data_IF_841475027193
#
_entry.id   IF_841475027193
#
_cell.length_a   1.000
_cell.length_b   1.000
_cell.length_c   1.000
_cell.angle_alpha   90.00
_cell.angle_beta   90.00
_cell.angle_gamma   90.00
#
_symmetry.space_group_name_H-M   'P 1'
#
loop_
_entity.id
_entity.type
_entity.pdbx_description
1 polymer ?
#
# COMPACT_ATOMS: atom_id res chain seq x y z
N UNK A 1 -17.77 -9.19 -27.90
CA UNK A 1 -17.85 -8.47 -25.98
C UNK A 1 -18.00 -6.68 -26.43
N UNK A 2 -19.09 -6.35 -26.21
CA UNK A 2 -19.33 -4.79 -26.46
C UNK A 2 -17.94 -3.68 -25.57
N UNK A 3 -17.18 -3.36 -26.29
CA UNK A 3 -16.31 -2.50 -25.34
C UNK A 3 -16.86 -1.26 -24.97
N UNK A 4 -16.15 -1.04 -23.32
CA UNK A 4 -16.76 0.39 -22.57
C UNK A 4 -16.92 1.62 -23.82
N UNK A 5 -17.68 2.41 -23.27
CA UNK A 5 -17.16 3.69 -24.03
C UNK A 5 -16.23 4.20 -23.08
N UNK A 6 -15.79 5.35 -23.76
CA UNK A 6 -14.92 6.43 -23.45
C UNK A 6 -15.40 6.51 -22.11
N UNK A 7 -14.30 6.93 -20.46
CA UNK A 7 -15.39 7.27 -19.27
C UNK A 7 -14.80 8.55 -18.96
N UNK A 8 -15.69 8.56 -18.31
CA UNK A 8 -15.17 10.41 -17.35
C UNK A 8 -13.89 9.93 -16.48
N UNK A 9 -12.96 10.28 -16.96
CA UNK A 9 -11.55 9.76 -16.22
C UNK A 9 -10.94 10.81 -15.38
N UNK A 10 -10.75 10.47 -13.84
CA UNK A 10 -9.98 11.27 -12.75
C UNK A 10 -8.69 10.89 -12.55
N UNK A 11 -7.52 11.81 -12.96
CA UNK A 11 -6.25 11.49 -12.70
C UNK A 11 -5.97 11.46 -10.92
N UNK A 12 -6.12 11.08 -9.89
CA UNK A 12 -5.90 11.27 -8.97
C UNK A 12 -4.73 11.16 -8.23
N UNK A 13 -3.53 12.47 -7.94
CA UNK A 13 -2.29 12.92 -7.72
C UNK A 13 -2.12 13.39 -5.89
N UNK A 14 -1.98 12.81 -5.10
CA UNK A 14 -1.50 12.89 -3.83
C UNK A 14 -0.46 13.85 -4.07
N UNK A 15 -0.40 15.18 -3.31
CA UNK A 15 0.91 15.93 -2.95
C UNK A 15 1.06 16.46 -1.72
N UNK A 16 2.08 16.31 -1.23
CA UNK A 16 2.98 17.37 0.15
C UNK A 16 3.84 17.60 0.03
N UNK A 17 4.01 19.35 0.02
CA UNK A 17 4.89 20.09 -0.39
C UNK A 17 5.85 19.93 -1.21
N UNK A 18 4.70 19.96 -2.44
CA UNK A 18 5.90 19.60 -3.94
C UNK A 18 5.71 20.71 -5.54
N UNK A 19 5.82 22.43 -4.24
CA UNK A 19 6.02 23.44 -4.71
C UNK A 19 7.15 23.54 -5.88
N UNK A 20 7.96 22.64 -6.26
CA UNK A 20 8.97 22.92 -6.87
C UNK A 20 8.84 21.95 -8.19
N UNK A 21 7.76 21.05 -8.13
CA UNK A 21 7.39 20.26 -9.06
C UNK A 21 6.33 20.16 -9.98
N UNK A 22 5.39 21.01 -8.95
CA UNK A 22 4.05 20.89 -9.19
C UNK A 22 3.22 21.56 -10.78
N UNK A 23 3.56 23.03 -10.97
CA UNK A 23 4.36 23.25 -12.15
C UNK A 23 4.25 22.55 -13.47
N UNK A 24 5.03 21.54 -13.24
CA UNK A 24 5.86 20.48 -14.66
C UNK A 24 4.53 19.55 -14.43
N UNK A 25 4.01 19.43 -13.59
CA UNK A 25 2.85 18.09 -13.02
C UNK A 25 1.56 18.59 -13.91
N UNK A 26 1.74 19.79 -13.30
CA UNK A 26 0.08 20.54 -13.67
C UNK A 26 -0.27 20.72 -15.56
N UNK A 27 1.07 20.84 -15.96
CA UNK A 27 1.47 21.25 -17.79
C UNK A 27 1.54 19.58 -18.50
N UNK A 28 2.01 18.45 -18.11
CA UNK A 28 2.08 17.47 -18.28
C UNK A 28 0.90 16.90 -18.62
N UNK A 29 0.24 16.28 -16.92
CA UNK A 29 -0.90 16.56 -16.81
C UNK A 29 -2.18 16.65 -17.85
N UNK A 30 -2.47 18.37 -18.54
CA UNK A 30 -3.04 19.01 -18.85
C UNK A 30 -3.36 18.40 -20.35
N UNK A 31 -1.95 18.59 -20.95
CA UNK A 31 -1.61 18.23 -21.96
C UNK A 31 -1.95 16.66 -22.44
N UNK A 32 -1.58 15.82 -21.38
CA UNK A 32 -2.37 14.14 -21.69
C UNK A 32 -3.42 14.45 -21.93
N UNK A 33 -4.14 14.97 -20.67
CA UNK A 33 -6.02 15.27 -20.93
C UNK A 33 -6.62 15.93 -21.84
N UNK A 34 -5.83 16.86 -22.39
CA UNK A 34 -6.47 17.22 -23.92
C UNK A 34 -6.23 16.54 -24.90
N UNK A 35 -4.95 15.45 -25.11
CA UNK A 35 -5.00 14.55 -26.15
C UNK A 35 -5.96 13.46 -25.90
N UNK A 36 -5.51 12.71 -24.94
CA UNK A 36 -6.76 11.81 -25.14
C UNK A 36 -8.12 12.33 -25.02
N UNK A 37 -8.85 13.21 -24.49
CA UNK A 37 -9.96 13.82 -25.18
C UNK A 37 -9.92 13.89 -26.77
N UNK A 38 -8.67 14.74 -27.01
CA UNK A 38 -9.02 14.70 -28.78
C UNK A 38 -8.82 13.08 -29.83
N UNK A 39 -8.34 12.22 -29.41
CA UNK A 39 -8.58 11.10 -29.55
C UNK A 39 -9.51 10.45 -29.23
N UNK A 40 -10.59 11.20 -28.55
CA UNK A 40 -11.98 10.17 -28.29
C UNK A 40 -11.63 9.12 -27.43
N UNK A 41 -10.30 9.26 -26.27
CA UNK A 41 -10.56 7.85 -25.49
C UNK A 41 -10.91 8.59 -23.55
N UNK A 42 -11.23 9.21 -23.80
CA UNK A 42 -11.93 9.96 -22.33
C UNK A 42 -12.66 11.25 -22.82
N UNK A 43 -13.92 11.28 -22.10
CA UNK A 43 -14.82 12.05 -21.80
C UNK A 43 -14.36 13.54 -21.73
N UNK A 44 -14.56 14.57 -22.09
CA UNK A 44 -14.24 15.79 -22.40
C UNK A 44 -14.67 16.58 -20.98
N UNK A 45 -15.19 15.99 -19.98
CA UNK A 45 -15.27 16.57 -18.64
C UNK A 45 -14.37 15.83 -17.70
N UNK A 46 -13.71 15.24 -18.18
CA UNK A 46 -12.80 14.06 -17.69
C UNK A 46 -11.31 15.69 -17.08
N UNK A 47 -10.79 15.39 -15.93
CA UNK A 47 -10.22 16.13 -14.77
C UNK A 47 -9.20 15.32 -13.87
N UNK A 48 -8.10 16.33 -13.87
CA UNK A 48 -7.06 16.22 -12.15
C UNK A 48 -7.52 16.14 -11.11
N UNK A 49 -7.48 15.89 -10.29
CA UNK A 49 -8.11 15.32 -8.59
C UNK A 49 -6.90 16.07 -7.70
N UNK A 50 -5.86 16.80 -7.59
CA UNK A 50 -4.87 16.94 -6.80
C UNK A 50 -5.34 16.66 -5.35
N UNK A 51 -4.79 15.85 -4.71
CA UNK A 51 -5.25 15.69 -2.88
C UNK A 51 -3.88 16.33 -2.24
N UNK A 52 -4.18 17.13 -1.73
CA UNK A 52 -3.19 17.89 -0.95
C UNK A 52 -3.06 17.21 0.18
N UNK A 53 -2.33 16.71 1.04
CA UNK A 53 -2.01 16.40 2.13
C UNK A 53 -1.52 17.55 3.75
N UNK A 54 -2.06 18.05 3.65
CA UNK A 54 -2.23 19.17 4.39
C UNK A 54 -0.43 20.23 4.21
N UNK A 55 0.13 20.65 3.00
CA UNK A 55 1.34 21.04 3.11
C UNK A 55 1.35 22.46 3.50
N UNK A 56 2.44 22.80 3.89
CA UNK A 56 3.11 23.78 4.79
C UNK A 56 3.85 25.09 3.56
N UNK A 57 3.91 24.18 2.28
CA UNK A 57 5.09 25.06 1.36
C UNK A 57 3.17 26.33 0.23
N UNK A 58 3.76 26.15 -0.71
CA UNK A 58 2.78 26.95 -1.78
C UNK A 58 1.87 25.96 -2.76
N UNK A 59 2.15 24.80 -2.08
CA UNK A 59 1.18 23.85 -3.11
C UNK A 59 0.05 23.82 -3.64
N UNK A 60 -0.58 24.09 -2.37
CA UNK A 60 -2.16 24.11 -2.26
C UNK A 60 -2.29 25.50 -2.94
N UNK A 61 -1.40 26.56 -2.64
CA UNK A 61 -1.79 28.22 -3.40
C UNK A 61 -2.01 27.90 -5.32
N UNK A 62 -1.19 27.21 -5.28
CA UNK A 62 -0.41 27.13 -6.98
C UNK A 62 -1.03 26.39 -7.61
N UNK A 63 -2.58 25.40 -6.99
CA UNK A 63 -3.83 24.52 -7.02
C UNK A 63 -4.59 25.27 -7.68
N UNK A 64 -4.92 26.45 -6.40
CA UNK A 64 -6.09 27.55 -6.42
C UNK A 64 -6.24 28.47 -7.94
N UNK A 65 -4.40 28.52 -8.00
CA UNK A 65 -3.74 29.59 -9.05
C UNK A 65 -4.80 28.60 -10.15
N UNK A 66 -4.23 27.49 -10.57
CA UNK A 66 -4.55 26.49 -11.64
C UNK A 66 -5.80 26.38 -12.04
N UNK A 67 -6.42 25.96 -10.76
CA UNK A 67 -7.84 25.67 -10.89
C UNK A 67 -8.80 26.88 -11.58
N UNK A 68 -8.48 28.05 -11.17
CA UNK A 68 -9.16 29.77 -12.07
C UNK A 68 -9.22 29.03 -13.02
N UNK A 69 -7.61 29.24 -13.74
CA UNK A 69 -7.73 29.10 -15.20
C UNK A 69 -8.41 28.11 -16.12
N UNK A 70 -7.98 26.90 -15.23
CA UNK A 70 -8.42 25.35 -16.23
C UNK A 70 -9.20 24.75 -14.96
N UNK A 71 -10.50 24.40 -15.77
CA UNK A 71 -11.36 23.26 -14.98
C UNK A 71 -11.20 22.08 -14.72
N UNK A 72 -9.98 21.45 -15.72
CA UNK A 72 -9.37 20.53 -15.67
C UNK A 72 -8.96 20.14 -14.22
N UNK A 73 -8.71 21.28 -13.47
CA UNK A 73 -7.57 21.28 -12.58
C UNK A 73 -8.69 20.96 -10.78
N UNK A 74 -8.89 19.91 -10.11
CA UNK A 74 -9.50 19.90 -9.63
C UNK A 74 -8.86 19.47 -8.04
N UNK A 75 -9.32 20.20 -7.09
CA UNK A 75 -8.97 19.43 -5.72
C UNK A 75 -9.03 19.60 -4.48
N UNK A 76 -8.68 18.69 -3.33
CA UNK A 76 -8.93 18.75 -1.91
C UNK A 76 -7.86 18.73 -1.01
N UNK A 77 -8.11 19.61 -0.30
CA UNK A 77 -6.94 19.38 0.68
C UNK A 77 -7.04 19.38 2.06
N UNK A 78 -6.30 19.13 2.93
CA UNK A 78 -6.86 18.12 4.47
C UNK A 78 -6.27 19.31 5.68
N UNK A 79 -6.90 19.12 6.06
CA UNK A 79 -6.43 19.91 7.23
C UNK A 79 -5.37 19.94 8.05
N UNK A 80 -4.85 18.61 7.96
CA UNK A 80 -3.67 18.34 8.51
C UNK A 80 -2.66 16.83 7.65
N UNK A 81 -1.53 16.61 8.13
CA UNK A 81 -1.20 15.70 7.16
C UNK A 81 -1.23 14.43 7.44
N UNK A 82 -2.57 13.40 6.73
CA UNK A 82 -3.46 12.20 7.24
C UNK A 82 -2.23 11.04 6.16
N UNK A 83 -1.15 11.59 5.26
CA UNK A 83 0.27 10.20 5.01
C UNK A 83 -0.52 9.96 3.24
N UNK A 84 0.36 9.84 2.74
CA UNK A 84 0.06 9.23 1.36
C UNK A 84 -0.95 8.36 1.01
N UNK A 85 -1.20 7.20 1.79
CA UNK A 85 -2.56 6.22 1.20
C UNK A 85 -3.78 7.12 1.60
N UNK A 86 -4.15 7.59 2.50
CA UNK A 86 -5.21 8.13 2.97
C UNK A 86 -5.10 9.23 1.97
N UNK A 87 -4.45 9.92 1.48
CA UNK A 87 -4.52 11.23 0.21
C UNK A 87 -5.02 10.56 -0.94
N UNK A 88 -4.47 9.47 -1.32
CA UNK A 88 -4.85 8.90 -2.44
C UNK A 88 -6.45 7.81 -2.58
N UNK A 89 -6.48 7.18 -1.18
CA UNK A 89 -8.01 6.94 -0.92
C UNK A 89 -9.35 7.78 -0.91
N UNK A 90 -8.33 9.35 -0.42
CA UNK A 90 -10.22 10.39 -0.40
C UNK A 90 -10.13 10.71 -1.88
N UNK A 91 -8.76 10.35 -2.60
CA UNK A 91 -8.95 11.10 -3.98
C UNK A 91 -9.57 10.25 -5.04
N UNK A 92 -9.81 8.43 -4.74
CA UNK A 92 -10.86 7.87 -5.10
C UNK A 92 -11.91 7.90 -4.36
N UNK A 93 -12.20 8.15 -3.18
CA UNK A 93 -13.76 8.20 -2.87
C UNK A 93 -14.64 9.65 -3.63
N UNK A 94 -13.59 11.01 -3.47
CA UNK A 94 -13.73 12.19 -3.98
C UNK A 94 -14.15 12.43 -5.37
N UNK A 95 -13.20 11.50 -6.29
CA UNK A 95 -13.72 11.16 -7.64
C UNK A 95 -14.62 10.36 -8.16
N UNK A 96 -14.91 8.97 -6.93
CA UNK A 96 -16.68 8.52 -7.21
C UNK A 96 -17.68 9.13 -7.02
N UNK A 97 -17.88 10.23 -5.91
CA UNK A 97 -19.13 10.71 -5.59
C UNK A 97 -19.08 11.77 -6.52
N UNK A 98 -17.91 12.40 -7.17
CA UNK A 98 -17.73 13.11 -8.29
C UNK A 98 -18.67 12.41 -9.26
N UNK A 99 -18.78 11.36 -9.64
CA UNK A 99 -19.21 10.21 -10.58
C UNK A 99 -18.32 10.18 -12.00
N UNK A 100 -16.86 10.05 -11.28
CA UNK A 100 -15.70 9.71 -12.37
C UNK A 100 -16.40 8.00 -12.68
N UNK A 101 -16.14 7.44 -14.02
CA UNK A 101 -16.26 6.13 -14.49
C UNK A 101 -15.04 5.49 -14.42
N UNK A 102 -13.79 5.96 -14.27
CA UNK A 102 -12.79 5.18 -13.74
C UNK A 102 -11.69 6.46 -13.40
N UNK A 103 -10.91 5.82 -12.41
CA UNK A 103 -9.48 6.44 -12.22
C UNK A 103 -8.49 6.41 -12.23
N UNK A 104 -7.30 6.61 -12.13
CA UNK A 104 -5.99 6.47 -12.28
C UNK A 104 -5.07 7.29 -11.00
N UNK A 105 -4.44 6.74 -10.07
CA UNK A 105 -3.82 7.12 -9.60
C UNK A 105 -2.31 7.54 -9.84
N UNK A 106 -1.50 8.43 -9.61
CA UNK A 106 0.14 8.19 -10.07
C UNK A 106 0.56 9.54 -8.82
N UNK A 107 1.51 9.74 -8.71
CA UNK A 107 2.34 10.00 -7.58
C UNK A 107 2.41 11.79 -9.10
N UNK A 108 2.61 12.83 -7.77
CA UNK A 108 3.08 14.41 -8.06
C UNK A 108 4.12 14.20 -8.86
N UNK A 109 5.43 14.00 -8.90
CA UNK A 109 6.64 13.47 -9.37
C UNK A 109 6.85 13.07 -10.76
N UNK A 110 5.97 12.95 -11.02
CA UNK A 110 6.13 11.89 -12.50
C UNK A 110 7.20 11.15 -12.93
N UNK A 111 7.31 10.62 -12.27
CA UNK A 111 8.60 9.09 -11.77
C UNK A 111 7.92 8.11 -12.95
N UNK A 112 6.37 8.11 -12.88
CA UNK A 112 5.95 7.33 -13.40
C UNK A 112 5.07 7.12 -14.76
N UNK A 113 5.44 6.63 -15.90
CA UNK A 113 5.77 7.49 -17.52
C UNK A 113 4.02 7.38 -17.10
N UNK A 114 3.37 8.70 -17.63
CA UNK A 114 2.35 8.98 -17.91
C UNK A 114 1.65 8.63 -19.26
N UNK A 115 2.74 8.36 -20.61
CA UNK A 115 2.62 8.12 -21.87
C UNK A 115 1.55 6.39 -21.70
N UNK A 116 1.86 6.06 -20.94
CA UNK A 116 1.11 4.42 -20.72
C UNK A 116 -0.80 4.82 -20.36
N UNK A 117 -0.83 5.98 -19.62
CA UNK A 117 -2.22 6.13 -19.44
C UNK A 117 -3.19 5.01 -20.74
N UNK A 118 -2.68 6.04 -22.00
CA UNK A 118 -3.84 5.44 -22.99
C UNK A 118 -3.77 3.78 -23.54
N UNK A 119 -2.66 2.96 -22.99
CA UNK A 119 -2.77 1.74 -23.18
C UNK A 119 -3.76 1.36 -21.98
N UNK A 120 -3.47 2.05 -20.76
CA UNK A 120 -4.63 1.61 -19.62
C UNK A 120 -5.66 1.63 -19.52
N UNK A 121 -6.25 2.75 -20.67
CA UNK A 121 -7.70 2.83 -21.14
C UNK A 121 -8.29 1.74 -22.10
N UNK A 122 -6.79 1.35 -22.93
CA UNK A 122 -7.71 0.51 -23.97
C UNK A 122 -8.04 -0.80 -23.25
N UNK A 123 -7.12 -1.23 -21.98
CA UNK A 123 -7.65 -2.28 -21.33
C UNK A 123 -8.90 -2.38 -20.31
N UNK A 124 -9.15 -0.89 -19.80
CA UNK A 124 -10.41 -0.82 -19.33
C UNK A 124 -11.47 -1.09 -20.78
N UNK A 125 -11.58 -0.47 -21.72
CA UNK A 125 -12.22 -0.72 -22.78
C UNK A 125 -12.83 -2.43 -22.90
N UNK A 126 -11.71 -2.91 -22.97
CA UNK A 126 -11.35 -4.31 -23.06
C UNK A 126 -12.51 -5.03 -21.94
N UNK A 127 -13.01 -4.37 -21.07
CA UNK A 127 -12.97 -4.26 -19.92
C UNK A 127 -12.68 -4.97 -18.64
N UNK A 128 -11.47 -4.76 -18.86
CA UNK A 128 -10.43 -4.88 -17.12
C UNK A 128 -11.09 -3.94 -15.96
N UNK A 129 -11.25 -4.24 -15.13
CA UNK A 129 -11.85 -3.76 -14.10
C UNK A 129 -10.61 -2.80 -13.11
N UNK A 130 -9.76 -3.17 -13.24
CA UNK A 130 -8.60 -3.00 -12.52
C UNK A 130 -7.12 -3.04 -13.57
N UNK A 131 -6.61 -2.20 -13.79
CA UNK A 131 -5.25 -1.69 -14.48
C UNK A 131 -4.25 -1.94 -14.03
N UNK A 132 -3.21 -2.48 -13.63
CA UNK A 132 -2.03 -2.48 -12.83
C UNK A 132 -0.72 -1.93 -13.54
N UNK A 133 0.10 -1.05 -13.83
CA UNK A 133 1.33 -0.35 -13.80
C UNK A 133 2.06 -1.06 -13.26
N UNK A 134 2.87 -1.63 -14.10
CA UNK A 134 3.67 -2.79 -13.66
C UNK A 134 5.15 -2.14 -14.39
N UNK A 135 6.31 -1.57 -13.46
CA UNK A 135 7.31 -1.42 -13.99
C UNK A 135 8.11 -2.44 -14.56
N UNK A 136 8.69 -2.15 -15.85
CA UNK A 136 9.33 -2.97 -16.73
C UNK A 136 10.85 -2.78 -16.25
N UNK A 137 10.97 -3.52 -15.56
CA UNK A 137 12.75 -3.50 -15.59
C UNK A 137 13.20 -5.15 -14.97
N UNK A 138 14.12 -5.11 -15.89
CA UNK A 138 14.62 -6.54 -15.29
C UNK A 138 15.95 -6.66 -15.08
N UNK A 139 16.77 -5.40 -15.32
CA UNK A 139 18.12 -4.91 -15.71
C UNK A 139 18.93 -4.76 -14.69
N UNK A 140 18.94 -4.60 -13.21
CA UNK A 140 19.74 -4.08 -12.73
C UNK A 140 19.84 -4.89 -11.33
N UNK A 141 19.10 -6.54 -11.12
CA UNK A 141 19.39 -7.11 -9.86
C UNK A 141 20.76 -7.89 -10.26
N UNK A 142 21.89 -8.15 -9.18
CA UNK A 142 22.30 -9.02 -9.24
C UNK A 142 22.03 -9.93 -8.87
N UNK A 143 22.71 -11.32 -8.98
CA UNK A 143 22.18 -12.62 -8.55
C UNK A 143 21.59 -13.14 -7.29
N UNK A 144 22.10 -11.72 -6.43
CA UNK A 144 22.12 -11.90 -4.67
C UNK A 144 20.72 -11.29 -4.59
N UNK A 145 20.61 -10.39 -4.73
CA UNK A 145 19.14 -9.71 -4.91
C UNK A 145 17.95 -10.56 -5.66
N UNK A 146 18.18 -10.84 -6.60
CA UNK A 146 16.95 -12.16 -7.13
C UNK A 146 16.69 -12.79 -6.55
N UNK A 147 17.47 -13.79 -5.44
CA UNK A 147 17.46 -15.19 -4.96
C UNK A 147 16.49 -14.28 -3.32
N UNK A 148 16.65 -13.10 -3.24
CA UNK A 148 16.61 -12.74 -1.64
C UNK A 148 15.09 -11.87 -2.26
N UNK A 149 14.75 -11.28 -2.97
CA UNK A 149 13.30 -11.26 -3.58
C UNK A 149 12.56 -12.69 -3.56
N UNK A 150 13.23 -13.81 -4.27
CA UNK A 150 12.38 -14.88 -4.97
C UNK A 150 11.70 -15.67 -3.45
N UNK A 151 12.59 -15.17 -2.70
CA UNK A 151 12.32 -16.06 -1.19
C UNK A 151 11.45 -15.33 -0.56
N UNK A 152 11.58 -14.05 -0.20
CA UNK A 152 10.67 -12.94 0.38
C UNK A 152 9.31 -13.29 -0.36
N UNK A 153 8.91 -13.26 -1.63
CA UNK A 153 7.60 -13.57 -2.36
C UNK A 153 7.04 -14.83 -2.29
N UNK A 154 7.67 -15.50 -1.62
CA UNK A 154 6.91 -17.20 -1.69
C UNK A 154 6.87 -17.07 -0.32
N UNK A 155 7.61 -16.47 0.77
CA UNK A 155 7.55 -16.45 1.82
C UNK A 155 6.07 -15.26 2.44
N UNK A 156 6.05 -14.60 1.56
CA UNK A 156 4.58 -13.59 1.73
C UNK A 156 3.57 -14.32 1.02
N UNK A 157 3.71 -15.03 -0.53
CA UNK A 157 2.40 -16.17 -0.70
C UNK A 157 2.31 -16.95 0.32
N UNK A 158 3.19 -17.81 1.07
CA UNK A 158 2.94 -18.81 2.04
C UNK A 158 2.42 -18.04 3.62
N UNK A 159 2.52 -16.97 3.76
CA UNK A 159 1.63 -16.31 4.18
C UNK A 159 0.27 -15.60 4.20
N UNK A 160 -0.37 -15.97 2.85
CA UNK A 160 -1.24 -15.55 1.98
C UNK A 160 -1.62 -14.14 2.20
N UNK A 161 -0.65 -13.35 1.48
CA UNK A 161 -0.41 -12.47 0.76
C UNK A 161 0.03 -12.06 -0.06
N UNK A 162 -1.52 -11.88 -0.79
CA UNK A 162 -1.37 -11.76 -2.66
C UNK A 162 -0.67 -10.35 -2.94
N UNK A 163 0.55 -10.66 -2.81
CA UNK A 163 1.33 -9.89 -3.55
C UNK A 163 1.27 -9.29 -5.45
N UNK A 164 1.49 -8.77 -5.91
CA UNK A 164 1.67 -8.53 -7.14
C UNK A 164 3.13 -7.96 -7.29
N UNK A 165 4.04 -8.74 -7.82
CA UNK A 165 5.21 -8.24 -8.00
C UNK A 165 5.50 -6.99 -8.17
N UNK A 166 6.51 -5.64 -8.16
CA UNK A 166 7.27 -4.91 -8.80
C UNK A 166 5.67 -3.70 -9.09
N UNK A 167 4.40 -3.74 -8.36
CA UNK A 167 3.01 -2.61 -8.93
C UNK A 167 3.59 -2.00 -8.04
N UNK A 168 3.75 -0.58 -8.37
CA UNK A 168 3.50 0.88 -7.87
C UNK A 168 1.94 1.10 -7.38
N UNK A 169 1.46 2.55 -6.59
CA UNK A 169 0.47 2.69 -6.51
C UNK A 169 -0.01 3.32 -7.95
N UNK A 170 0.61 3.15 -8.85
CA UNK A 170 -0.16 3.50 -10.19
C UNK A 170 -0.53 2.26 -11.14
N UNK A 171 -2.11 2.89 -10.68
CA UNK A 171 -3.17 1.94 -11.09
C UNK A 171 -4.61 2.32 -11.89
N UNK A 172 -5.09 1.77 -12.79
CA UNK A 172 -6.49 2.05 -12.95
C UNK A 172 -7.80 1.64 -12.41
N UNK A 173 -8.59 2.03 -12.05
CA UNK A 173 -9.64 1.36 -10.67
C UNK A 173 -11.39 2.08 -11.77
N UNK A 174 -12.12 1.21 -12.06
CA UNK A 174 -13.26 1.36 -12.53
C UNK A 174 -14.06 1.40 -11.50
N UNK A 175 -15.45 2.19 -12.05
CA UNK A 175 -16.25 2.06 -11.25
C UNK A 175 -17.08 1.12 -10.17
N UNK A 176 -17.22 0.00 -10.82
CA UNK A 176 -17.21 -0.98 -10.11
C UNK A 176 -16.84 -1.81 -8.76
N UNK A 177 -15.44 -1.51 -9.08
CA UNK A 177 -14.22 -1.48 -7.90
C UNK A 177 -14.64 -0.28 -6.85
N UNK A 178 -14.38 1.24 -7.45
CA UNK A 178 -14.77 1.92 -6.70
C UNK A 178 -15.77 2.05 -5.48
N UNK A 179 -17.11 1.49 -6.12
CA UNK A 179 -18.71 1.44 -5.46
C UNK A 179 -18.16 0.41 -3.96
N UNK A 180 -17.65 -0.59 -4.33
CA UNK A 180 -16.86 -1.70 -3.63
C UNK A 180 -16.12 -0.54 -2.12
N UNK A 181 -15.39 -0.04 -2.49
CA UNK A 181 -14.55 0.53 -1.36
C UNK A 181 -14.78 0.99 -0.21
N UNK A 182 -15.89 2.05 -0.32
CA UNK A 182 -16.55 2.48 1.25
C UNK A 182 -17.05 1.10 2.08
N UNK A 183 -16.92 0.48 1.29
CA UNK A 183 -17.55 -0.95 2.70
C UNK A 183 -16.11 -1.90 3.32
N UNK A 184 -15.04 -1.15 2.99
CA UNK A 184 -14.20 -1.10 3.91
C UNK A 184 -13.48 -0.34 4.62
N UNK A 185 -14.12 -0.73 5.68
CA UNK A 185 -13.69 0.55 7.44
C UNK A 185 -12.22 0.09 7.57
N UNK A 186 -11.38 -0.44 6.82
CA UNK A 186 -9.75 -0.28 7.34
C UNK A 186 -8.84 1.07 7.79
N UNK A 187 -8.99 0.91 9.12
CA UNK A 187 -7.94 2.13 9.37
C UNK A 187 -6.91 2.20 8.67
N UNK A 188 -5.73 0.94 9.14
CA UNK A 188 -4.74 0.80 8.60
C UNK A 188 -4.79 0.45 7.02
N UNK A 189 -4.44 1.32 5.96
CA UNK A 189 -4.84 1.04 5.26
C UNK A 189 -3.35 0.19 4.19
N UNK A 190 -3.48 -0.69 3.27
CA UNK A 190 -2.72 -1.77 2.18
C UNK A 190 -3.27 -1.31 0.96
N UNK A 191 -3.35 -0.73 0.73
CA UNK A 191 -3.73 -0.51 -1.03
C UNK A 191 -3.78 -1.62 -2.20
N UNK A 192 -2.07 -1.79 -1.72
CA UNK A 192 -1.29 -2.58 -2.60
C UNK A 192 -1.63 -4.03 -2.26
N UNK A 193 -2.19 -4.59 -1.13
CA UNK A 193 -2.89 -5.64 -0.86
C UNK A 193 -4.28 -6.10 -0.63
N UNK A 194 -4.83 -5.19 -1.02
CA UNK A 194 -6.59 -4.74 -0.93
C UNK A 194 -6.83 -5.28 -2.14
N UNK A 195 -6.33 -4.47 -3.67
CA UNK A 195 -6.98 -4.25 -4.70
C UNK A 195 -6.89 -5.81 -5.12
N UNK A 196 -5.62 -6.61 -4.88
CA UNK A 196 -5.88 -8.05 -5.45
C UNK A 196 -6.87 -8.73 -5.11
N UNK A 197 -6.81 -8.14 -3.66
CA UNK A 197 -8.22 -9.27 -2.92
C UNK A 197 -9.46 -9.13 -3.18
N UNK A 198 -9.76 -8.29 -3.91
CA UNK A 198 -11.24 -8.29 -4.61
C UNK A 198 -11.93 -9.06 -5.33
N UNK A 199 -10.70 -9.68 -6.36
CA UNK A 199 -11.40 -10.87 -7.26
C UNK A 199 -11.90 -10.18 -8.75
N UNK A 200 -11.55 -8.74 -8.75
CA UNK A 200 -12.16 -8.45 -10.08
C UNK A 200 -11.53 -8.85 -11.28
N UNK A 201 -11.79 -8.56 -12.40
CA UNK A 201 -11.16 -8.72 -13.92
C UNK A 201 -9.52 -7.76 -14.01
N UNK A 202 -8.81 -8.48 -13.99
CA UNK A 202 -7.35 -7.57 -13.85
C UNK A 202 -6.62 -7.57 -15.13
N UNK A 203 -6.12 -6.31 -15.40
CA UNK A 203 -5.00 -6.30 -16.33
C UNK A 203 -3.71 -5.23 -16.31
N UNK A 204 -2.42 -5.75 -16.73
CA UNK A 204 -1.15 -5.25 -16.62
C UNK A 204 -0.87 -4.33 -17.92
N UNK A 205 0.02 -3.31 -17.55
CA UNK A 205 0.47 -2.31 -18.53
C UNK A 205 2.08 -2.42 -18.14
N UNK A 206 3.08 -1.84 -18.85
CA UNK A 206 4.02 -2.21 -18.82
C UNK A 206 5.22 -1.32 -19.12
N UNK A 207 5.22 -0.26 -17.57
CA UNK A 207 6.25 1.29 -18.00
C UNK A 207 7.89 1.29 -17.62
N UNK A 208 8.14 1.56 -18.31
CA UNK A 208 9.76 2.78 -18.06
C UNK A 208 9.39 3.45 -17.20
N UNK A 209 10.18 3.43 -15.95
CA UNK A 209 10.55 4.63 -14.59
C UNK A 209 11.76 5.44 -15.33
N UNK A 210 11.25 6.79 -15.25
CA UNK A 210 12.52 7.25 -15.30
C UNK A 210 13.35 7.71 -14.09
N UNK A 211 14.56 7.87 -14.14
CA UNK A 211 15.24 8.32 -13.09
C UNK A 211 14.70 9.41 -12.74
N UNK A 212 14.94 9.03 -11.26
CA UNK A 212 14.70 11.06 -9.99
C UNK A 212 15.62 11.87 -10.96
N UNK A 213 15.19 12.89 -11.32
CA UNK A 213 16.19 13.88 -11.74
C UNK A 213 16.88 14.85 -10.20
N UNK A 214 16.41 14.81 -9.58
CA UNK A 214 17.17 14.65 -7.56
C UNK A 214 17.01 14.09 -7.04
N UNK A 215 18.18 13.40 -6.43
CA UNK A 215 18.17 12.55 -5.07
C UNK A 215 18.48 11.23 -5.45
N UNK A 216 19.42 10.55 -4.27
CA UNK A 216 19.78 9.03 -4.57
C UNK A 216 18.55 8.67 -3.82
N UNK A 217 18.58 7.91 -4.38
CA UNK A 217 17.54 6.68 -3.65
C UNK A 217 17.64 5.07 -2.93
N UNK A 218 18.68 5.83 -1.77
CA UNK A 218 18.68 4.78 -0.65
C UNK A 218 17.50 4.55 0.33
N UNK A 219 16.84 3.69 -0.19
CA UNK A 219 15.71 2.37 0.13
C UNK A 219 16.26 2.23 1.44
N UNK A 220 17.17 2.27 2.67
CA UNK A 220 17.42 1.58 3.60
C UNK A 220 17.01 0.14 3.37
N UNK A 221 17.26 -1.25 4.14
CA UNK A 221 16.89 -2.45 3.83
C UNK A 221 16.32 -2.26 5.43
N UNK A 222 16.37 -1.72 6.00
CA UNK A 222 15.35 -1.21 7.39
C UNK A 222 13.73 -1.02 6.75
N UNK A 223 13.74 -0.06 6.12
CA UNK A 223 12.44 0.81 5.70
C UNK A 223 11.92 -0.56 4.80
N UNK A 224 12.32 -1.71 4.03
CA UNK A 224 11.72 -2.53 3.49
C UNK A 224 11.63 -3.42 4.13
N UNK A 225 11.95 -4.04 5.19
CA UNK A 225 11.61 -4.84 5.91
C UNK A 225 10.57 -4.12 7.26
N UNK A 226 10.85 -3.17 7.89
CA UNK A 226 9.62 -2.23 8.66
C UNK A 226 8.22 -2.56 7.73
N UNK A 227 8.12 -1.78 6.25
CA UNK A 227 7.21 -1.94 5.41
C UNK A 227 6.46 -3.44 5.06
N UNK A 228 7.47 -4.76 4.48
CA UNK A 228 6.82 -5.69 4.69
C UNK A 228 6.30 -6.26 5.96
N UNK A 229 7.04 -5.74 7.22
CA UNK A 229 6.23 -6.39 8.75
C UNK A 229 5.05 -5.94 8.66
N UNK A 230 4.72 -4.52 8.17
CA UNK A 230 3.11 -3.87 8.13
C UNK A 230 2.16 -4.99 7.33
N UNK A 231 2.58 -5.12 5.88
CA UNK A 231 2.18 -5.76 5.34
C UNK A 231 1.71 -6.98 5.91
N UNK A 232 2.85 -7.90 6.18
CA UNK A 232 1.99 -8.92 6.89
C UNK A 232 1.14 -8.82 8.02
N UNK A 233 1.48 -7.91 8.96
CA UNK A 233 0.72 -8.06 10.03
C UNK A 233 -0.61 -7.48 10.08
N UNK A 234 -0.64 -6.81 8.39
CA UNK A 234 -2.15 -6.15 8.27
C UNK A 234 -3.23 -7.61 7.43
N UNK A 235 -2.25 -7.97 6.73
CA UNK A 235 -3.00 -8.66 5.97
C UNK A 235 -3.37 -9.96 6.23
N UNK A 236 -2.60 -10.83 7.42
CA UNK A 236 -2.29 -11.98 8.28
C UNK A 236 -2.71 -11.74 9.73
N UNK A 237 -3.21 -13.04 10.24
CA UNK A 237 -2.98 -13.02 11.47
C UNK A 237 -1.57 -14.17 11.70
N UNK A 238 -0.78 -14.39 10.35
CA UNK A 238 0.17 -15.93 10.52
C UNK A 238 1.15 -15.56 11.55
N UNK A 239 1.80 -14.29 11.68
CA UNK A 239 2.75 -14.14 12.83
C UNK A 239 2.58 -14.19 14.14
N UNK A 240 1.10 -13.93 14.32
CA UNK A 240 0.51 -14.69 15.92
C UNK A 240 0.01 -16.06 15.39
N UNK A 241 -0.50 -16.58 14.81
CA UNK A 241 -0.32 -18.27 15.09
C UNK A 241 1.00 -18.87 14.79
N UNK A 242 2.12 -18.04 14.41
CA UNK A 242 3.34 -18.89 14.57
C UNK A 242 3.94 -18.89 16.09
N UNK A 243 3.91 -17.49 16.78
CA UNK A 243 4.17 -16.94 18.20
C UNK A 243 3.42 -18.47 19.17
N UNK A 244 2.25 -18.12 18.54
CA UNK A 244 1.24 -19.32 19.32
C UNK A 244 1.72 -21.05 19.03
N UNK A 245 1.90 -21.45 17.77
CA UNK A 245 2.40 -22.45 17.85
C UNK A 245 4.14 -23.07 18.30
N UNK A 246 5.19 -21.82 18.38
CA UNK A 246 6.27 -21.40 19.07
C UNK A 246 6.01 -21.73 20.70
N UNK A 247 4.93 -21.11 21.28
CA UNK A 247 4.92 -21.52 22.53
C UNK A 247 4.57 -22.50 22.67
N UNK A 248 3.62 -23.67 22.10
CA UNK A 248 3.05 -24.58 22.10
C UNK A 248 4.46 -25.77 22.32
N UNK A 249 5.26 -25.56 21.46
CA UNK A 249 6.68 -26.57 21.21
C UNK A 249 7.43 -26.00 22.62
N UNK A 250 7.46 -25.05 23.25
CA UNK A 250 8.17 -25.23 24.15
C UNK A 250 7.82 -25.43 25.86
N UNK A 251 5.96 -25.45 25.64
CA UNK A 251 5.09 -25.97 26.77
C UNK A 251 5.72 -27.28 26.59
N UNK A 252 5.57 -28.45 25.76
CA UNK A 252 5.61 -29.39 24.84
C UNK A 252 7.14 -30.24 25.92
N UNK A 253 8.12 -29.12 25.42
CA UNK A 253 9.69 -29.53 25.82
C UNK A 253 9.70 -28.87 26.92
N UNK A 254 9.35 -28.10 27.85
CA UNK A 254 9.47 -27.82 29.20
C UNK A 254 8.40 -29.18 29.83
N UNK A 255 7.57 -29.24 29.48
CA UNK A 255 6.93 -30.64 30.28
C UNK A 255 7.56 -31.30 30.38
N UNK A 256 8.14 -32.48 29.30
CA UNK A 256 8.95 -33.38 28.88
C UNK A 256 10.14 -33.33 29.74
N UNK A 257 10.98 -32.65 29.72
CA UNK A 257 12.00 -32.23 30.44
C UNK A 257 11.97 -32.21 32.47
N UNK A 258 10.84 -31.44 32.98
CA UNK A 258 10.12 -31.68 33.30
C UNK A 258 9.61 -32.81 33.98
N UNK A 259 9.18 -34.38 33.82
CA UNK A 259 9.04 -35.04 33.63
C UNK A 259 10.07 -35.94 33.91
N UNK A 260 11.14 -35.60 33.10
CA UNK A 260 12.54 -36.56 32.82
C UNK A 260 13.27 -35.95 34.67
N UNK A 261 13.12 -34.75 35.04
CA UNK A 261 13.71 -33.72 36.10
C UNK A 261 13.09 -34.34 37.25
N UNK A 262 11.99 -35.19 37.15
CA UNK A 262 10.98 -35.81 38.42
C UNK A 262 11.29 -37.08 38.47
N UNK A 263 11.52 -37.94 37.31
CA UNK A 263 12.03 -39.59 37.32
C UNK A 263 13.67 -39.31 38.21
N UNK A 264 14.34 -38.16 37.84
CA UNK A 264 16.05 -38.51 38.44
C UNK A 264 15.89 -38.07 39.73
N UNK A 265 15.07 -37.23 40.07
CA UNK A 265 14.92 -36.90 41.28
C UNK A 265 14.19 -38.01 42.17
N UNK A 266 13.25 -38.68 41.76
CA UNK A 266 13.03 -39.93 42.50
C UNK A 266 14.08 -41.11 42.49
N UNK A 267 15.41 -40.96 42.02
CA UNK A 267 16.11 -42.08 42.04
C UNK A 267 17.13 -41.39 42.68
N UNK A 268 17.34 -40.30 43.39
CA UNK A 268 17.95 -40.15 44.46
C UNK A 268 19.40 -39.08 43.59
N UNK A 269 19.35 -38.80 42.66
CA UNK A 269 20.38 -38.24 42.10
C UNK A 269 19.90 -36.85 41.84
N UNK A 270 21.09 -36.25 43.09
CA UNK A 270 21.23 -34.72 42.93
C UNK A 270 22.20 -34.29 41.76
N UNK A 271 20.92 -33.50 40.81
CA UNK A 271 21.82 -33.20 39.85
C UNK A 271 21.90 -31.69 40.10
N UNK A 272 23.45 -30.79 39.33
CA UNK A 272 23.65 -29.94 40.14
C UNK A 272 23.53 -28.74 38.82
N UNK A 273 21.77 -27.91 38.92
CA UNK A 273 20.94 -27.38 38.11
C UNK A 273 20.54 -26.11 37.56
N UNK A 274 21.88 -25.50 38.16
CA UNK A 274 21.60 -24.26 38.40
C UNK A 274 21.76 -23.09 36.97
N UNK A 275 22.77 -23.92 36.66
CA UNK A 275 22.70 -22.70 35.11
C UNK A 275 22.07 -23.33 34.02
N UNK A 276 21.13 -24.66 34.17
CA UNK A 276 20.59 -25.02 32.98
C UNK A 276 19.05 -24.50 33.41
N UNK A 277 18.78 -24.59 34.72
CA UNK A 277 17.55 -23.58 35.41
C UNK A 277 17.42 -22.07 34.88
N UNK A 278 18.41 -21.44 34.93
CA UNK A 278 18.48 -19.68 34.72
C UNK A 278 18.21 -19.89 32.95
N UNK A 279 18.92 -20.43 32.40
CA UNK A 279 18.74 -20.67 30.77
C UNK A 279 17.62 -20.89 30.52
N UNK A 280 16.60 -21.93 31.22
CA UNK A 280 15.38 -22.55 30.99
C UNK A 280 14.70 -20.91 31.33
N UNK A 281 14.66 -20.68 32.74
CA UNK A 281 14.16 -19.53 33.02
C UNK A 281 14.07 -18.20 32.10
N UNK A 282 15.03 -17.78 32.17
CA UNK A 282 15.64 -16.97 30.54
C UNK A 282 14.89 -17.18 29.08
N UNK A 283 15.03 -18.38 29.03
CA UNK A 283 14.74 -18.56 27.39
C UNK A 283 12.93 -18.55 27.40
N UNK A 284 12.57 -19.12 28.72
CA UNK A 284 10.83 -19.03 28.64
C UNK A 284 10.36 -17.71 28.87
N UNK A 285 10.94 -17.12 29.85
CA UNK A 285 10.64 -15.78 30.06
C UNK A 285 10.49 -14.33 28.55
N UNK A 286 11.96 -14.88 27.85
CA UNK A 286 12.11 -14.30 26.64
C UNK A 286 11.02 -14.64 25.59
N UNK A 287 10.50 -15.57 25.76
CA UNK A 287 9.47 -16.44 24.80
C UNK A 287 8.44 -15.86 24.86
N UNK A 288 7.72 -15.19 26.22
CA UNK A 288 6.64 -14.78 26.75
C UNK A 288 6.41 -13.50 26.58
N UNK A 289 7.57 -12.72 26.72
CA UNK A 289 7.68 -11.51 26.28
C UNK A 289 7.48 -10.95 24.64
N UNK A 290 8.38 -12.17 24.50
CA UNK A 290 7.64 -12.02 22.41
C UNK A 290 6.95 -12.43 22.41
N UNK A 291 5.72 -13.34 22.90
CA UNK A 291 4.52 -13.43 22.66
C UNK A 291 3.71 -12.16 22.90
N UNK A 292 4.05 -11.76 23.97
CA UNK A 292 3.39 -10.53 24.67
C UNK A 292 3.25 -9.72 23.69
N UNK A 293 4.53 -9.37 22.80
CA UNK A 293 4.61 -8.04 22.17
C UNK A 293 4.05 -8.42 20.57
N UNK A 294 4.09 -9.68 20.35
CA UNK A 294 3.17 -9.73 19.18
C UNK A 294 1.35 -9.71 19.38
N UNK A 295 0.97 -10.20 20.34
CA UNK A 295 -0.06 -9.98 21.03
C UNK A 295 -0.86 -8.25 21.40
N UNK A 296 0.53 -7.93 21.79
CA UNK A 296 -0.06 -5.87 21.83
C UNK A 296 0.33 -5.38 20.16
N UNK A 297 0.96 -5.71 19.45
CA UNK A 297 0.59 -5.27 18.29
C UNK A 297 -0.31 -5.07 17.29
N UNK A 298 -1.02 -6.73 17.58
CA UNK A 298 -2.26 -6.55 17.66
C UNK A 298 -3.75 -6.44 17.81
N UNK A 299 -3.32 -5.98 19.59
CA UNK A 299 -4.55 -5.23 20.45
C UNK A 299 -4.34 -3.60 19.95
N UNK A 300 -2.90 -3.37 18.91
CA UNK A 300 -2.90 -1.86 19.18
C UNK A 300 -3.26 -1.63 17.45
N UNK A 301 -3.93 -2.70 17.23
CA UNK A 301 -4.53 -2.77 15.59
C UNK A 301 -5.93 -2.52 15.99
N UNK A 302 -6.45 -3.63 16.56
CA UNK A 302 -7.78 -3.68 16.83
C UNK A 302 -8.53 -2.68 17.69
N UNK A 303 -7.55 -1.82 18.59
CA UNK A 303 -7.66 -0.37 18.98
C UNK A 303 -8.13 0.57 18.12
N UNK A 304 -7.20 0.51 17.11
CA UNK A 304 -6.90 1.75 15.94
C UNK A 304 -8.14 1.42 15.39
N UNK A 305 -8.77 0.00 14.47
CA UNK A 305 -9.95 -0.03 14.16
C UNK A 305 -11.35 0.00 14.98
N UNK A 306 -11.57 0.04 15.76
CA UNK A 306 -12.33 0.27 17.06
C UNK A 306 -12.87 1.92 17.11
N UNK A 307 -11.71 2.48 17.34
CA UNK A 307 -12.08 4.04 17.76
C UNK A 307 -12.59 4.65 16.42
N UNK A 308 -12.62 4.43 15.31
CA UNK A 308 -13.15 4.79 13.90
C UNK A 308 -12.79 6.18 13.76
N UNK A 309 -11.53 7.01 14.28
CA UNK A 309 -11.42 8.16 13.84
C UNK A 309 -11.55 8.47 12.28
N UNK A 310 -11.63 9.44 11.91
CA UNK A 310 -11.69 9.84 10.28
C UNK A 310 -10.39 9.57 10.02
N UNK A 311 -9.84 8.69 8.90
CA UNK A 311 -8.78 8.94 8.28
C UNK A 311 -7.96 10.08 8.28
N UNK A 312 -8.90 11.22 7.16
CA UNK A 312 -8.61 12.76 6.59
C UNK A 312 -9.79 13.20 7.15
N UNK A 313 -9.38 14.51 7.05
CA UNK A 313 -10.52 15.61 7.56
C UNK A 313 -10.26 16.41 6.16
N UNK A 314 -10.74 16.39 5.32
CA UNK A 314 -11.03 17.92 4.39
C UNK A 314 -11.13 19.33 4.74
N UNK A 315 -10.30 20.03 4.88
CA UNK A 315 -10.17 21.57 5.03
C UNK A 315 -11.31 22.07 3.57
N UNK A 316 -10.97 22.09 2.66
CA UNK A 316 -10.89 22.56 1.29
C UNK A 316 -11.13 21.96 -0.02
N UNK A 317 -12.22 22.46 -0.62
CA UNK A 317 -12.02 21.68 -2.08
C UNK A 317 -12.42 22.94 -3.04
N UNK A 318 -11.63 22.52 -4.47
CA UNK A 318 -12.18 22.99 -5.32
C UNK A 318 -12.87 22.58 -6.60
#
# INVERSE_FOLDING_TARGET
>A
MLSRPAPLLALVVPCYNEEETLPRTLNALAELLERCKAEGLIRPESYALYVDDGSRDRTWQLLEERHRHDSFCRGISFAANAGHQNAVWAGMDTARQWGADCIISLDADLQDDIGVIPEMLARYAEGCDIVYGVRKDRSSDTSFKRGTAHFFYRFMNWLNVRLIPDHADYRLVARPVLEVLPCYGEQTLFLRGLFPGLGFKSGKVYYARLSRQAGESKYPLLKMLSFAWKGITSCSAAPLRLAGFMSLLCMLAALAYSLVSLFRYMEGTVIPGWTSLIIVVLLLGSVQLFCLSVMGEYIAKIFTEVRRRPRYIVEKTL
#
